data_IF_709804754100
#
_entry.id   IF_709804754100
#
_cell.length_a   1.000
_cell.length_b   1.000
_cell.length_c   1.000
_cell.angle_alpha   90.00
_cell.angle_beta   90.00
_cell.angle_gamma   90.00
#
_symmetry.space_group_name_H-M   'P 1'
#
loop_
_entity.id
_entity.type
_entity.pdbx_description
1 polymer ?
#
# COMPACT_ATOMS: atom_id res chain seq x y z
N UNK A 1 27.77 5.06 13.43
CA UNK A 1 26.23 4.87 13.22
C UNK A 1 26.03 4.89 11.91
N UNK A 2 25.58 3.69 11.02
CA UNK A 2 25.33 3.67 10.04
C UNK A 2 24.02 4.32 9.48
N UNK A 3 24.19 5.18 8.38
CA UNK A 3 22.72 6.45 8.03
C UNK A 3 21.87 5.57 8.21
N UNK A 4 21.84 4.22 7.75
CA UNK A 4 20.27 3.53 8.02
C UNK A 4 19.56 3.20 9.21
N UNK A 5 20.50 3.78 10.34
CA UNK A 5 20.25 3.41 11.76
C UNK A 5 19.62 4.89 11.94
N UNK A 6 19.63 5.66 11.26
CA UNK A 6 19.20 7.74 11.96
C UNK A 6 18.31 7.84 11.44
N UNK A 7 18.44 7.40 9.81
CA UNK A 7 17.52 8.33 8.20
C UNK A 7 16.25 7.78 8.76
N UNK A 8 14.82 8.27 9.18
CA UNK A 8 13.61 8.31 9.06
C UNK A 8 12.97 9.66 8.96
N UNK A 9 11.60 9.49 8.82
CA UNK A 9 11.02 10.90 8.41
C UNK A 9 10.44 10.93 9.66
N UNK A 10 10.15 12.41 10.15
CA UNK A 10 9.81 12.80 11.50
C UNK A 10 8.78 11.87 12.20
N UNK A 11 8.69 10.92 13.27
CA UNK A 11 7.88 10.33 14.14
C UNK A 11 6.94 10.78 14.47
N UNK A 12 6.01 10.04 15.59
CA UNK A 12 4.75 10.34 16.34
C UNK A 12 4.03 10.81 15.61
N UNK A 13 2.68 11.23 15.97
CA UNK A 13 1.27 12.07 15.30
C UNK A 13 1.14 13.74 15.76
N UNK A 14 2.22 13.97 16.67
CA UNK A 14 2.45 15.44 16.40
C UNK A 14 2.32 16.13 15.58
N UNK A 15 2.22 17.46 15.61
CA UNK A 15 2.43 18.63 14.58
C UNK A 15 3.16 18.57 13.55
N UNK A 16 4.19 18.20 13.93
CA UNK A 16 5.59 17.88 13.64
C UNK A 16 6.11 17.04 12.96
N UNK A 17 5.22 15.96 13.07
CA UNK A 17 5.13 14.62 12.65
C UNK A 17 5.13 14.45 11.02
N UNK A 18 5.70 13.40 10.28
CA UNK A 18 5.61 13.52 9.05
C UNK A 18 4.19 12.93 8.73
N UNK A 19 3.15 12.43 9.53
CA UNK A 19 2.21 11.95 9.05
C UNK A 19 1.34 13.39 9.16
N UNK A 20 1.43 14.53 9.77
CA UNK A 20 0.77 15.33 9.68
C UNK A 20 0.95 16.34 8.60
N UNK A 21 2.24 16.37 8.05
CA UNK A 21 2.85 17.25 7.10
C UNK A 21 3.41 16.72 5.54
N UNK A 22 2.89 15.62 5.55
CA UNK A 22 2.94 14.59 4.04
C UNK A 22 1.77 15.23 3.01
N UNK A 23 1.53 16.57 3.42
CA UNK A 23 0.62 16.75 2.12
C UNK A 23 1.05 16.54 0.65
N UNK A 24 1.99 16.84 0.62
CA UNK A 24 2.79 17.13 -0.95
C UNK A 24 3.12 15.93 -1.49
N UNK A 25 3.15 14.94 -0.16
CA UNK A 25 3.86 13.47 -0.96
C UNK A 25 2.34 13.04 -1.31
N UNK A 26 1.42 13.08 -0.33
CA UNK A 26 0.22 12.80 -0.85
C UNK A 26 -0.89 12.95 -1.85
N UNK A 27 -0.50 14.49 -2.34
CA UNK A 27 -0.71 15.20 -3.62
C UNK A 27 0.16 14.12 -5.08
N UNK A 28 1.26 13.91 -4.64
CA UNK A 28 2.32 13.27 -5.65
C UNK A 28 1.21 12.11 -5.77
N UNK A 29 1.72 11.09 -4.96
CA UNK A 29 0.76 9.72 -4.84
C UNK A 29 -0.75 9.43 -5.64
N UNK A 30 -1.34 10.27 -4.92
CA UNK A 30 -2.86 10.71 -6.19
C UNK A 30 -2.59 10.84 -7.51
N UNK A 31 -1.81 11.79 -7.93
CA UNK A 31 -0.95 12.06 -9.30
C UNK A 31 -1.06 10.86 -9.86
N UNK A 32 0.20 10.07 -9.27
CA UNK A 32 0.83 8.88 -9.40
C UNK A 32 -0.37 7.80 -10.34
N UNK A 33 -1.53 7.70 -9.49
CA UNK A 33 -2.95 6.77 -9.46
C UNK A 33 -2.79 6.17 -10.98
N UNK A 34 -3.52 7.03 -12.23
CA UNK A 34 -3.19 7.03 -13.09
C UNK A 34 -2.26 5.84 -14.18
N UNK A 35 -0.77 6.05 -13.28
CA UNK A 35 0.46 5.63 -14.03
C UNK A 35 0.03 4.19 -12.96
N UNK A 36 -0.48 3.99 -11.66
CA UNK A 36 0.00 2.49 -10.91
C UNK A 36 -0.88 1.76 -12.06
N UNK A 37 -2.08 2.41 -11.82
CA UNK A 37 -3.43 1.28 -12.59
C UNK A 37 -2.68 0.66 -13.79
N UNK A 38 -2.23 1.28 -14.95
CA UNK A 38 -1.75 0.97 -15.90
C UNK A 38 -0.60 -0.02 -15.87
N UNK A 39 0.05 -0.05 -14.98
CA UNK A 39 0.85 -0.97 -14.38
C UNK A 39 0.65 -1.84 -14.17
N UNK A 40 -0.40 -1.87 -13.04
CA UNK A 40 -1.36 -3.02 -12.55
C UNK A 40 -2.18 -3.41 -13.86
N UNK A 41 -2.41 -3.00 -15.00
CA UNK A 41 -3.37 -3.57 -15.72
C UNK A 41 -2.70 -4.54 -16.78
N UNK A 42 -1.30 -4.05 -16.83
CA UNK A 42 -0.32 -4.28 -17.88
C UNK A 42 -0.08 -6.40 -17.06
N UNK A 43 -0.33 -6.33 -16.16
CA UNK A 43 0.44 -7.56 -16.01
C UNK A 43 -0.98 -8.55 -15.80
N UNK A 44 -2.17 -8.39 -16.50
CA UNK A 44 -2.56 -9.20 -16.94
C UNK A 44 -2.64 -9.67 -18.87
N UNK A 45 -1.90 -8.88 -18.75
CA UNK A 45 -1.82 -8.98 -21.07
C UNK A 45 -0.89 -10.46 -21.05
N UNK A 46 -0.42 -10.73 -20.11
CA UNK A 46 0.56 -11.86 -20.42
C UNK A 46 -0.48 -13.08 -20.26
N UNK A 47 -0.16 -14.31 -20.75
CA UNK A 47 -1.12 -15.47 -21.18
C UNK A 47 -1.40 -16.18 -19.85
N UNK A 48 -0.73 -15.81 -18.47
CA UNK A 48 -1.26 -16.07 -17.27
C UNK A 48 -0.52 -14.66 -16.67
N UNK A 49 -1.65 -13.89 -15.56
CA UNK A 49 -1.21 -13.53 -14.68
C UNK A 49 0.32 -13.71 -13.20
N UNK A 50 1.01 -12.79 -13.23
CA UNK A 50 2.37 -13.45 -12.18
C UNK A 50 1.71 -13.82 -11.07
N UNK A 51 0.06 -13.89 -10.37
CA UNK A 51 -0.37 -14.52 -9.34
C UNK A 51 -1.51 -15.33 -10.08
N UNK A 52 -1.63 -16.62 -9.16
CA UNK A 52 -3.15 -17.01 -9.10
C UNK A 52 -4.12 -16.88 -7.86
N UNK A 53 -3.57 -17.22 -6.65
CA UNK A 53 -4.26 -17.06 -5.32
C UNK A 53 -3.62 -16.15 -4.55
N UNK A 54 -2.53 -15.25 -4.84
CA UNK A 54 -1.66 -14.21 -4.06
C UNK A 54 -1.17 -13.38 -4.60
N UNK A 55 -1.43 -12.14 -4.59
CA UNK A 55 -0.98 -10.90 -5.25
C UNK A 55 0.27 -10.54 -3.91
N UNK A 56 1.52 -10.19 -4.04
CA UNK A 56 2.18 -9.88 -3.53
C UNK A 56 2.49 -8.25 -4.09
N UNK A 57 2.35 -7.06 -2.87
CA UNK A 57 2.18 -5.52 -2.96
C UNK A 57 3.39 -5.59 -1.84
N UNK A 58 4.76 -4.40 -2.63
CA UNK A 58 5.80 -4.37 -2.17
C UNK A 58 5.51 -2.57 -1.53
N UNK A 59 5.52 -1.61 -1.16
CA UNK A 59 5.82 0.01 -0.86
C UNK A 59 7.20 -0.04 -0.03
N UNK A 60 8.18 0.54 -1.06
CA UNK A 60 9.14 0.58 -0.25
C UNK A 60 10.10 2.28 -0.26
N UNK A 61 9.88 2.65 0.86
CA UNK A 61 10.01 3.68 1.71
C UNK A 61 8.58 4.16 1.96
N UNK A 62 7.77 3.45 2.92
CA UNK A 62 6.52 4.13 3.38
C UNK A 62 6.14 4.69 4.37
N UNK A 63 7.50 5.11 4.99
CA UNK A 63 7.50 6.11 6.14
C UNK A 63 5.93 5.93 7.11
N UNK A 64 5.64 7.04 7.96
CA UNK A 64 4.48 6.57 8.48
C UNK A 64 2.73 5.95 7.88
N UNK A 65 3.47 5.60 6.33
CA UNK A 65 2.10 5.01 6.06
C UNK A 65 0.83 6.22 5.70
N UNK A 66 1.19 7.18 5.12
CA UNK A 66 0.21 8.03 4.96
C UNK A 66 -0.37 8.35 3.45
N UNK A 67 0.79 7.92 2.73
CA UNK A 67 0.77 7.66 1.01
C UNK A 67 0.47 6.13 0.40
N UNK A 68 0.71 5.02 1.77
CA UNK A 68 0.68 3.79 1.36
C UNK A 68 -0.87 3.62 1.46
N UNK A 69 -1.62 4.31 2.79
CA UNK A 69 -3.04 3.82 3.26
C UNK A 69 -4.19 4.76 1.56
N UNK A 70 -3.20 5.62 0.66
CA UNK A 70 -4.06 6.23 -0.76
C UNK A 70 -3.57 5.14 -1.87
N UNK A 71 -2.45 4.55 -1.83
CA UNK A 71 -2.34 3.26 -2.61
C UNK A 71 -2.80 1.97 -2.84
N UNK A 72 -2.84 1.65 -1.86
CA UNK A 72 -3.45 0.27 -1.79
C UNK A 72 -4.38 -0.06 -1.75
N UNK A 73 -5.76 0.78 -1.67
CA UNK A 73 -6.87 0.52 -2.10
C UNK A 73 -7.01 0.59 -3.54
N UNK A 74 -6.06 1.43 -4.07
CA UNK A 74 -6.45 1.56 -5.94
C UNK A 74 -5.76 0.35 -6.27
N UNK A 75 -5.03 -0.31 -5.79
CA UNK A 75 -3.84 -2.05 -5.90
C UNK A 75 -5.51 -2.92 -6.08
N UNK A 76 -5.62 -3.01 -4.57
CA UNK A 76 -7.20 -3.95 -4.85
C UNK A 76 -8.09 -3.72 -5.90
N UNK A 77 -8.57 -2.30 -5.64
CA UNK A 77 -9.67 -2.09 -6.92
C UNK A 77 -9.48 -2.52 -8.23
N UNK A 78 -7.99 -2.01 -8.65
CA UNK A 78 -7.78 -2.37 -10.07
C UNK A 78 -8.16 -3.86 -10.28
N UNK A 79 -6.78 -4.78 -9.46
CA UNK A 79 -6.98 -5.99 -9.62
C UNK A 79 -8.05 -7.03 -9.65
N UNK A 80 -9.05 -6.54 -8.91
CA UNK A 80 -10.35 -7.10 -8.54
C UNK A 80 -11.04 -6.67 -9.85
N UNK A 81 -11.56 -5.55 -10.10
CA UNK A 81 -12.05 -4.94 -11.42
C UNK A 81 -12.02 -6.00 -12.58
N UNK A 82 -10.18 -6.38 -12.79
CA UNK A 82 -9.57 -6.79 -14.13
C UNK A 82 -10.10 -8.19 -13.66
N UNK A 83 -9.71 -8.67 -12.60
CA UNK A 83 -9.96 -10.30 -12.54
C UNK A 83 -11.50 -10.53 -13.08
N UNK A 84 -12.28 -9.77 -12.46
CA UNK A 84 -13.99 -9.57 -12.79
C UNK A 84 -13.92 -9.49 -14.38
N UNK A 85 -13.78 -8.12 -14.69
CA UNK A 85 -13.59 -8.49 -16.04
C UNK A 85 -13.63 -9.69 -17.43
N UNK A 86 -12.30 -10.30 -16.80
CA UNK A 86 -11.09 -11.26 -16.87
C UNK A 86 -11.97 -12.97 -16.54
N UNK A 87 -13.29 -12.57 -15.84
CA UNK A 87 -13.59 -14.04 -15.19
C UNK A 87 -12.89 -14.97 -14.34
N UNK A 88 -11.79 -14.40 -13.88
CA UNK A 88 -10.39 -14.68 -13.25
C UNK A 88 -10.99 -14.65 -11.81
N UNK A 89 -10.13 -15.55 -11.18
CA UNK A 89 -10.41 -15.74 -9.75
C UNK A 89 -9.33 -14.20 -8.90
N UNK A 90 -10.39 -13.71 -7.99
CA UNK A 90 -9.81 -12.72 -7.27
C UNK A 90 -8.49 -13.23 -6.31
N UNK A 91 -7.44 -13.05 -6.17
CA UNK A 91 -6.60 -13.41 -5.68
C UNK A 91 -6.87 -12.24 -3.90
N UNK A 92 -5.79 -13.52 -3.08
CA UNK A 92 -5.55 -12.56 -1.71
C UNK A 92 -4.44 -12.08 -1.95
N UNK A 93 -4.51 -10.47 -0.83
CA UNK A 93 -3.59 -9.58 -1.20
C UNK A 93 -2.45 -9.15 0.54
N UNK A 94 -0.97 -9.53 -0.03
CA UNK A 94 -0.33 -9.52 0.74
C UNK A 94 0.76 -8.50 0.99
N UNK A 95 0.40 -7.05 1.80
CA UNK A 95 1.10 -6.04 1.38
C UNK A 95 2.15 -5.81 2.39
N UNK A 96 2.95 -5.46 1.59
CA UNK A 96 4.53 -5.29 2.52
C UNK A 96 4.88 -3.83 2.66
N UNK A 97 5.34 -3.62 3.67
CA UNK A 97 5.29 -1.96 3.89
C UNK A 97 6.98 -1.91 4.32
N UNK A 98 7.76 -1.36 3.70
CA UNK A 98 9.23 -1.26 4.11
C UNK A 98 9.48 -0.09 3.95
N UNK A 99 10.38 -0.06 4.89
CA UNK A 99 11.53 1.31 5.47
C UNK A 99 12.78 0.67 6.58
N UNK A 100 13.42 2.01 6.28
CA UNK A 100 14.74 1.54 7.45
C UNK A 100 14.41 1.35 8.74
N UNK A 101 15.13 0.16 9.85
CA UNK A 101 14.88 0.12 10.62
C UNK A 101 14.56 0.93 11.78
N UNK A 102 15.19 2.31 11.69
CA UNK A 102 14.78 3.81 12.26
C UNK A 102 13.47 4.35 12.16
N UNK A 103 12.81 3.47 11.18
CA UNK A 103 11.41 4.15 10.76
C UNK A 103 10.11 3.89 11.72
N UNK A 104 9.43 4.93 11.56
CA UNK A 104 8.15 4.08 12.97
C UNK A 104 6.78 3.75 12.63
N UNK A 105 7.01 2.71 12.93
CA UNK A 105 6.84 1.53 12.58
C UNK A 105 5.05 1.22 13.17
N UNK A 106 5.23 1.86 14.47
CA UNK A 106 3.97 1.80 15.73
C UNK A 106 2.80 2.63 15.14
N UNK A 107 3.26 3.85 14.81
CA UNK A 107 2.64 5.11 13.85
C UNK A 107 2.17 4.16 13.35
N UNK A 108 2.72 3.72 11.67
CA UNK A 108 2.47 3.22 11.03
C UNK A 108 1.25 2.47 10.93
N UNK A 109 1.47 1.28 11.66
CA UNK A 109 0.26 0.31 12.03
C UNK A 109 -0.86 0.68 13.01
N UNK A 110 -0.76 1.66 13.45
CA UNK A 110 -1.91 2.68 14.25
C UNK A 110 -2.51 2.99 13.31
N UNK A 111 -2.24 3.67 11.91
CA UNK A 111 -3.00 4.34 11.26
C UNK A 111 -3.73 3.12 10.06
N UNK A 112 -2.83 2.28 10.11
CA UNK A 112 -3.78 1.04 9.38
C UNK A 112 -5.09 -0.32 9.96
N UNK A 113 -5.00 0.03 11.23
CA UNK A 113 -6.48 -0.41 11.81
C UNK A 113 -7.59 0.21 10.76
N UNK A 114 -7.66 1.67 10.65
CA UNK A 114 -8.77 2.47 9.51
C UNK A 114 -8.93 1.81 8.57
N UNK A 115 -7.79 0.95 7.80
CA UNK A 115 -7.96 0.56 6.18
C UNK A 115 -7.99 -1.33 6.22
N UNK A 116 -8.29 -1.32 7.39
CA UNK A 116 -8.77 -2.79 7.50
C UNK A 116 -10.09 -2.71 8.09
N UNK A 117 -10.69 -2.04 8.80
CA UNK A 117 -11.84 -1.95 8.96
C UNK A 117 -12.76 -0.65 8.51
N UNK A 118 -12.81 0.25 7.26
CA UNK A 118 -13.46 1.18 6.38
C UNK A 118 -13.73 0.50 5.12
N UNK A 119 -13.09 -0.32 4.54
CA UNK A 119 -13.00 -1.31 3.33
C UNK A 119 -14.78 -1.37 3.06
N UNK A 120 -15.26 -0.76 2.09
CA UNK A 120 -16.59 -0.73 1.47
C UNK A 120 -16.93 -2.06 0.84
N UNK A 121 -17.99 -2.62 0.41
CA UNK A 121 -18.69 -3.75 0.02
C UNK A 121 -17.85 -4.58 -1.04
N UNK A 122 -17.01 -3.55 -1.35
CA UNK A 122 -15.67 -4.73 -2.32
C UNK A 122 -14.21 -5.07 -1.80
N UNK A 123 -14.73 -4.62 -0.38
CA UNK A 123 -13.52 -5.38 0.74
C UNK A 123 -14.01 -6.78 1.04
N UNK A 124 -15.14 -6.54 1.46
CA UNK A 124 -16.08 -7.93 2.20
C UNK A 124 -15.65 -8.97 1.81
N UNK A 125 -15.62 -9.21 0.30
CA UNK A 125 -15.15 -10.73 0.14
C UNK A 125 -13.76 -10.87 -0.54
N UNK A 126 -12.31 -9.93 -0.01
CA UNK A 126 -11.37 -10.02 -0.09
C UNK A 126 -9.95 -9.94 0.94
N UNK A 127 -9.40 -11.08 1.54
CA UNK A 127 -8.74 -11.47 2.30
C UNK A 127 -7.18 -10.34 2.03
N UNK A 128 -6.76 -8.98 2.87
CA UNK A 128 -6.15 -8.40 2.59
C UNK A 128 -4.96 -8.50 3.69
N UNK A 129 -4.06 -8.95 3.99
CA UNK A 129 -2.48 -8.53 4.71
C UNK A 129 -1.52 -7.77 4.66
N UNK A 130 -1.20 -6.89 6.03
CA UNK A 130 -0.39 -5.93 5.76
C UNK A 130 0.72 -6.35 7.11
N UNK A 131 1.79 -6.51 6.32
CA UNK A 131 3.00 -6.09 7.23
C UNK A 131 4.04 -5.50 6.84
N UNK A 132 5.00 -4.90 8.55
CA UNK A 132 5.81 -4.13 8.26
C UNK A 132 7.05 -4.81 7.71
N UNK A 133 8.07 -4.66 7.05
CA UNK A 133 9.66 -5.28 6.75
C UNK A 133 10.87 -3.74 7.16
N UNK A 134 10.90 -4.12 8.65
CA UNK A 134 12.22 -3.13 8.31
C UNK A 134 13.21 -3.66 8.05
#
# INVERSE_FOLDING_TARGET
MDMKDVLCMNTGEGESSYLLNSKFTNVTAIKSIPTLKRAIESLFKEESPPFEHLLNVADLGCASGSTSNTIMPTVVQTVVNKCRELNHKIPEFQFYLNDLPSNDFNTLFKGLNGFVGSGGEEFENTSCLVMGAP
#
